data_IF_045945110292
#
_entry.id   IF_045945110292
#
_cell.length_a   1.000
_cell.length_b   1.000
_cell.length_c   1.000
_cell.angle_alpha   90.00
_cell.angle_beta   90.00
_cell.angle_gamma   90.00
#
_symmetry.space_group_name_H-M   'P 1'
#
loop_
_entity.id
_entity.type
_entity.pdbx_description
1 polymer ?
#
# COMPACT_ATOMS: atom_id res chain seq x y z
N UNK A 1 -32.51 -32.15 -10.99
CA UNK A 1 -31.81 -30.68 -10.36
C UNK A 1 -32.62 -29.30 -10.94
N UNK A 2 -33.39 -28.35 -10.66
CA UNK A 2 -34.08 -27.52 -10.99
C UNK A 2 -33.20 -26.89 -12.28
N UNK A 3 -33.59 -26.64 -13.22
CA UNK A 3 -32.48 -26.00 -14.45
C UNK A 3 -32.07 -24.98 -13.88
N UNK A 4 -33.10 -23.73 -13.40
CA UNK A 4 -32.63 -22.82 -12.76
C UNK A 4 -31.76 -22.79 -11.35
N UNK A 5 -32.17 -23.47 -11.06
CA UNK A 5 -30.92 -23.51 -9.94
C UNK A 5 -29.54 -24.26 -10.53
N UNK A 6 -29.34 -25.28 -11.67
CA UNK A 6 -28.53 -25.39 -12.01
C UNK A 6 -27.51 -24.55 -12.63
N UNK A 7 -28.19 -23.53 -13.64
CA UNK A 7 -27.64 -22.64 -14.24
C UNK A 7 -27.17 -21.56 -13.15
N UNK A 8 -27.80 -21.22 -12.14
CA UNK A 8 -27.26 -20.33 -10.88
C UNK A 8 -26.03 -20.91 -10.36
N UNK A 9 -25.62 -22.19 -9.96
CA UNK A 9 -24.96 -22.83 -9.35
C UNK A 9 -23.84 -22.71 -10.62
N UNK A 10 -23.59 -23.12 -11.75
CA UNK A 10 -22.69 -22.71 -12.89
C UNK A 10 -21.83 -21.49 -13.01
N UNK A 11 -22.88 -20.62 -13.41
CA UNK A 11 -22.55 -19.01 -13.19
C UNK A 11 -21.75 -18.55 -12.09
N UNK A 12 -22.12 -19.11 -10.99
CA UNK A 12 -21.47 -18.70 -9.84
C UNK A 12 -19.95 -19.64 -9.55
N UNK A 13 -20.06 -20.84 -10.33
CA UNK A 13 -18.73 -21.89 -10.34
C UNK A 13 -18.94 -22.72 -9.10
N UNK A 14 -20.02 -23.06 -8.80
CA UNK A 14 -20.41 -23.59 -7.72
C UNK A 14 -19.92 -25.06 -7.85
N UNK A 15 -19.30 -26.47 -7.12
CA UNK A 15 -19.15 -27.88 -7.60
C UNK A 15 -20.91 -28.58 -7.73
N UNK A 16 -21.52 -27.69 -7.37
CA UNK A 16 -22.98 -28.44 -7.51
C UNK A 16 -23.13 -28.14 -9.32
N UNK A 17 -22.44 -27.50 -9.70
CA UNK A 17 -23.34 -27.42 -11.22
C UNK A 17 -22.58 -28.62 -12.10
N UNK A 18 -23.89 -29.06 -12.99
CA UNK A 18 -24.06 -29.72 -13.90
C UNK A 18 -24.03 -29.18 -15.40
N UNK A 19 -22.74 -29.00 -16.14
CA UNK A 19 -22.79 -28.78 -17.18
C UNK A 19 -23.35 -29.22 -18.40
N UNK A 20 -23.07 -30.88 -18.25
CA UNK A 20 -23.86 -31.19 -19.11
C UNK A 20 -25.42 -30.93 -19.34
N UNK A 21 -26.14 -30.56 -18.11
CA UNK A 21 -27.74 -30.41 -17.88
C UNK A 21 -28.18 -28.86 -19.27
N UNK A 22 -27.12 -28.70 -19.15
CA UNK A 22 -26.99 -26.71 -20.02
C UNK A 22 -27.63 -27.05 -21.49
N UNK A 23 -28.30 -25.77 -22.02
CA UNK A 23 -28.33 -25.52 -23.20
C UNK A 23 -27.37 -24.80 -23.69
N UNK A 24 -27.26 -24.61 -25.13
CA UNK A 24 -26.02 -23.98 -25.32
C UNK A 24 -26.38 -22.27 -25.39
N UNK A 25 -27.16 -21.94 -24.97
CA UNK A 25 -27.55 -20.63 -24.26
C UNK A 25 -27.34 -20.47 -23.48
N UNK A 26 -27.45 -21.19 -22.48
CA UNK A 26 -26.49 -21.12 -20.96
C UNK A 26 -25.37 -21.52 -21.07
N UNK A 27 -24.68 -21.93 -21.41
CA UNK A 27 -23.22 -22.52 -21.75
C UNK A 27 -22.75 -21.16 -21.88
N UNK A 28 -23.23 -19.98 -23.22
CA UNK A 28 -22.58 -19.04 -23.03
C UNK A 28 -22.72 -17.94 -22.50
N UNK A 29 -23.69 -18.20 -21.57
CA UNK A 29 -23.80 -17.34 -20.28
C UNK A 29 -23.31 -17.72 -19.16
N UNK A 30 -22.87 -18.69 -19.23
CA UNK A 30 -21.66 -19.35 -18.07
C UNK A 30 -20.43 -18.98 -18.43
N UNK A 31 -20.50 -19.46 -19.62
CA UNK A 31 -18.33 -18.95 -19.98
C UNK A 31 -18.38 -17.21 -19.73
N UNK A 32 -19.58 -16.62 -20.09
CA UNK A 32 -19.36 -15.19 -20.02
C UNK A 32 -19.14 -15.16 -17.84
N UNK A 33 -19.88 -15.29 -17.52
CA UNK A 33 -20.04 -15.47 -16.11
C UNK A 33 -18.45 -15.81 -15.49
N UNK A 34 -18.05 -16.83 -15.81
CA UNK A 34 -16.69 -17.35 -15.70
C UNK A 34 -15.75 -16.49 -16.01
N UNK A 35 -15.82 -15.85 -17.18
CA UNK A 35 -14.94 -14.72 -17.73
C UNK A 35 -15.06 -13.53 -16.70
N UNK A 36 -16.06 -13.00 -16.57
CA UNK A 36 -16.29 -12.08 -15.70
C UNK A 36 -15.54 -12.39 -14.18
N UNK A 37 -15.72 -13.77 -13.64
CA UNK A 37 -15.36 -14.06 -12.67
C UNK A 37 -13.89 -13.94 -12.27
N UNK A 38 -13.29 -14.44 -13.59
CA UNK A 38 -11.42 -14.49 -13.53
C UNK A 38 -10.78 -13.24 -13.70
N UNK A 39 -11.69 -11.90 -14.35
CA UNK A 39 -10.88 -11.06 -14.51
C UNK A 39 -11.39 -9.93 -12.70
N UNK A 40 -12.24 -10.35 -12.36
CA UNK A 40 -12.44 -9.95 -10.72
C UNK A 40 -11.15 -10.50 -9.99
N UNK A 41 -11.25 -11.38 -9.99
CA UNK A 41 -10.10 -11.93 -9.24
C UNK A 41 -8.41 -11.11 -9.54
N UNK A 42 -8.13 -11.40 -10.96
CA UNK A 42 -7.51 -10.62 -11.42
C UNK A 42 -7.09 -8.96 -10.91
N UNK A 43 -8.32 -8.59 -10.94
CA UNK A 43 -8.67 -7.05 -11.03
C UNK A 43 -7.77 -6.88 -9.06
N UNK A 44 -8.41 -8.22 -8.20
CA UNK A 44 -8.33 -7.73 -6.87
C UNK A 44 -6.40 -8.18 -6.39
N UNK A 45 -5.87 -8.33 -7.56
CA UNK A 45 -5.12 -8.87 -7.14
C UNK A 45 -3.87 -9.89 -5.96
N UNK A 46 -5.04 -10.31 -5.50
CA UNK A 46 -5.06 -10.92 -3.94
C UNK A 46 -4.97 -12.52 -4.28
N UNK A 47 -5.05 -12.80 -5.49
CA UNK A 47 -5.57 -14.39 -5.80
C UNK A 47 -4.65 -14.80 -7.20
N UNK A 48 -4.22 -15.79 -7.75
CA UNK A 48 -3.78 -15.87 -9.08
C UNK A 48 -5.24 -16.38 -9.65
N UNK A 49 -5.48 -15.69 -11.28
CA UNK A 49 -6.28 -15.66 -12.18
C UNK A 49 -5.96 -16.44 -13.32
N UNK A 50 -6.61 -17.14 -13.87
CA UNK A 50 -6.26 -17.31 -15.69
C UNK A 50 -5.65 -16.26 -16.39
N UNK A 51 -5.20 -15.58 -16.50
CA UNK A 51 -4.54 -14.52 -17.63
C UNK A 51 -4.57 -15.42 -19.19
N UNK A 52 -4.44 -16.51 -19.18
CA UNK A 52 -4.71 -17.12 -20.80
C UNK A 52 -5.95 -16.60 -21.29
N UNK A 53 -7.48 -16.38 -19.87
CA UNK A 53 -8.31 -16.05 -20.63
C UNK A 53 -8.52 -14.74 -20.79
N UNK A 54 -8.09 -13.87 -20.53
CA UNK A 54 -8.60 -12.37 -20.81
C UNK A 54 -7.60 -11.57 -22.25
N UNK A 55 -9.14 -10.91 -22.80
CA UNK A 55 -9.10 -10.30 -23.93
C UNK A 55 -7.16 -9.50 -23.92
N UNK A 56 -7.05 -8.86 -24.69
CA UNK A 56 -5.59 -7.95 -25.25
C UNK A 56 -6.89 -6.63 -24.22
N UNK A 57 -7.58 -5.96 -24.11
CA UNK A 57 -7.57 -4.46 -23.28
C UNK A 57 -8.14 -5.06 -21.91
N UNK A 58 -8.27 -5.86 -21.42
CA UNK A 58 -8.46 -6.76 -20.29
C UNK A 58 -7.39 -6.58 -19.40
N UNK A 59 -6.14 -7.44 -20.00
CA UNK A 59 -4.80 -7.42 -19.88
C UNK A 59 -3.87 -6.38 -19.63
N UNK A 60 -3.94 -5.46 -20.66
CA UNK A 60 -3.54 -3.91 -20.64
C UNK A 60 -4.22 -3.56 -19.33
N UNK A 61 -5.42 -3.39 -19.06
CA UNK A 61 -6.13 -2.26 -17.90
C UNK A 61 -5.87 -2.76 -16.95
N UNK A 62 -5.97 -4.12 -16.47
CA UNK A 62 -4.99 -4.99 -15.43
C UNK A 62 -3.40 -4.48 -14.97
N UNK A 63 -2.79 -4.22 -16.39
CA UNK A 63 -1.07 -3.97 -16.01
C UNK A 63 -0.91 -2.46 -15.63
N UNK A 64 -1.69 -1.75 -16.43
CA UNK A 64 -2.08 -0.48 -16.07
C UNK A 64 -2.39 -0.46 -14.33
N UNK A 65 -3.31 -0.72 -13.38
CA UNK A 65 -4.22 -1.01 -12.48
C UNK A 65 -2.80 -1.66 -11.70
N UNK A 66 -1.89 -3.16 -12.08
CA UNK A 66 -0.70 -3.34 -11.26
C UNK A 66 0.17 -2.19 -11.08
N UNK A 67 0.77 -1.50 -11.97
CA UNK A 67 1.70 -0.08 -12.35
C UNK A 67 1.50 0.69 -11.49
N UNK A 68 0.08 1.50 -11.30
CA UNK A 68 -0.51 2.26 -10.61
C UNK A 68 -0.30 2.03 -8.96
N UNK A 69 -0.64 0.62 -8.64
CA UNK A 69 -0.50 0.42 -7.38
C UNK A 69 0.95 0.10 -6.88
N UNK A 70 1.75 0.26 -7.72
CA UNK A 70 3.55 -0.21 -7.66
C UNK A 70 3.45 1.51 -7.35
N UNK A 71 3.14 2.21 -7.92
CA UNK A 71 3.84 3.55 -7.92
C UNK A 71 3.17 4.10 -6.65
N UNK A 72 2.04 3.99 -6.40
CA UNK A 72 1.25 4.51 -4.71
C UNK A 72 2.27 3.61 -3.95
N UNK A 73 2.34 2.28 -3.88
CA UNK A 73 2.86 1.73 -2.90
C UNK A 73 4.26 2.07 -2.62
N UNK A 74 5.42 2.46 -3.88
CA UNK A 74 6.42 3.09 -3.70
C UNK A 74 6.43 4.40 -2.50
N UNK A 75 5.71 4.92 -3.22
CA UNK A 75 5.33 6.71 -2.82
C UNK A 75 5.07 6.41 -1.28
N UNK A 76 4.40 5.73 -1.23
CA UNK A 76 3.57 5.35 0.46
C UNK A 76 4.75 4.93 1.48
N UNK A 77 5.45 4.16 0.68
CA UNK A 77 6.68 3.41 1.34
C UNK A 77 5.93 2.02 2.08
N UNK A 78 5.06 1.53 1.45
CA UNK A 78 5.05 0.35 1.68
C UNK A 78 5.50 -0.64 0.33
N UNK A 79 5.69 -2.16 0.82
CA UNK A 79 6.01 -2.95 0.58
C UNK A 79 4.82 -4.18 -0.30
N UNK A 80 4.54 -4.76 -1.25
CA UNK A 80 5.73 -4.46 -2.29
C UNK A 80 5.99 -3.43 -2.95
N UNK A 81 6.92 -2.89 -3.51
CA UNK A 81 7.46 -1.63 -4.30
C UNK A 81 8.30 -2.36 -4.96
N UNK A 82 8.39 -2.48 -6.44
CA UNK A 82 9.54 -2.51 -7.69
C UNK A 82 9.82 -0.93 -7.95
N UNK A 83 11.14 -0.67 -7.74
CA UNK A 83 11.51 0.68 -8.47
C UNK A 83 12.36 0.63 -9.75
N UNK A 84 12.05 -0.89 -10.07
CA UNK A 84 13.26 -1.03 -11.04
C UNK A 84 11.73 -0.64 -12.96
N UNK A 85 10.52 -0.65 -11.89
CA UNK A 85 9.83 -0.48 -13.06
C UNK A 85 8.63 1.12 -13.47
N UNK A 86 10.01 2.13 -11.88
CA UNK A 86 9.29 3.34 -12.24
C UNK A 86 9.92 4.28 -13.07
N UNK A 87 9.45 5.35 -13.68
CA UNK A 87 9.66 6.30 -14.33
C UNK A 87 10.53 7.12 -14.03
N UNK A 88 11.96 7.66 -14.43
CA UNK A 88 12.29 8.70 -13.59
C UNK A 88 11.64 10.04 -12.99
N UNK A 89 10.39 10.61 -13.39
CA UNK A 89 9.91 11.42 -12.14
C UNK A 89 9.18 10.28 -11.20
N UNK A 90 8.74 9.65 -11.10
CA UNK A 90 7.84 9.10 -9.90
C UNK A 90 9.59 8.66 -9.40
N UNK A 91 10.36 7.78 -9.51
CA UNK A 91 11.88 7.80 -8.83
C UNK A 91 12.02 8.70 -7.94
N UNK A 92 12.21 10.08 -8.45
CA UNK A 92 12.32 11.35 -7.69
C UNK A 92 11.18 11.73 -6.61
N UNK A 93 9.92 11.51 -7.21
CA UNK A 93 8.99 11.74 -6.34
C UNK A 93 8.46 10.50 -5.22
N UNK A 94 9.15 9.64 -5.48
CA UNK A 94 9.08 8.41 -4.42
C UNK A 94 10.58 8.81 -3.54
N UNK A 95 11.41 9.40 -3.82
CA UNK A 95 12.99 9.64 -2.88
C UNK A 95 12.29 10.65 -2.36
N UNK A 96 11.65 11.89 -2.99
CA UNK A 96 11.17 12.77 -2.05
C UNK A 96 10.24 12.58 -0.78
N UNK A 97 9.37 11.62 -0.75
CA UNK A 97 8.66 11.35 -0.39
C UNK A 97 8.80 10.23 0.97
N UNK A 98 9.86 9.73 0.43
CA UNK A 98 10.95 9.08 1.66
C UNK A 98 11.46 9.92 2.48
N UNK A 99 12.12 10.74 1.96
CA UNK A 99 13.31 11.81 2.49
C UNK A 99 12.34 12.16 3.80
N UNK A 100 11.08 12.91 2.99
CA UNK A 100 10.09 13.56 4.17
C UNK A 100 9.79 12.77 5.33
N UNK A 101 9.26 10.95 5.00
CA UNK A 101 9.11 10.56 5.84
C UNK A 101 10.04 10.01 7.11
N UNK A 102 11.33 10.16 6.52
CA UNK A 102 12.52 9.73 7.46
C UNK A 102 12.86 11.00 8.53
N UNK A 103 12.64 12.48 7.79
CA UNK A 103 12.92 13.37 8.83
C UNK A 103 11.90 13.59 9.88
N UNK A 104 10.11 13.10 9.07
CA UNK A 104 9.34 12.87 10.18
C UNK A 104 9.64 12.06 11.24
N UNK A 105 10.04 10.48 10.75
CA UNK A 105 10.30 9.82 12.06
C UNK A 105 11.23 10.46 12.81
N UNK A 106 12.62 11.09 12.52
CA UNK A 106 13.96 11.28 13.31
C UNK A 106 12.91 12.80 13.87
N UNK A 107 11.98 13.27 13.54
CA UNK A 107 11.42 14.95 14.35
C UNK A 107 10.75 13.93 15.38
N UNK A 108 10.11 12.94 15.28
CA UNK A 108 9.02 11.65 16.03
C UNK A 108 9.68 11.13 16.87
N UNK A 109 10.97 10.70 16.56
CA UNK A 109 12.02 9.28 17.55
C UNK A 109 11.75 8.40 17.25
N UNK A 110 11.20 7.89 15.73
CA UNK A 110 10.29 6.96 15.27
C UNK A 110 11.36 5.94 14.79
N UNK A 111 12.43 5.28 15.28
CA UNK A 111 13.28 4.25 15.06
C UNK A 111 14.76 5.37 14.97
N UNK A 112 15.41 4.81 14.49
CA UNK A 112 17.32 4.90 13.90
C UNK A 112 17.31 6.24 13.62
N UNK A 113 17.57 7.47 13.64
CA UNK A 113 18.36 8.88 13.17
C UNK A 113 19.24 8.79 12.76
N UNK A 114 19.60 8.65 11.55
CA UNK A 114 20.77 9.20 10.89
C UNK A 114 21.16 10.79 10.38
N UNK A 115 21.84 11.47 11.35
CA UNK A 115 21.96 12.89 10.61
C UNK A 115 22.88 12.98 9.71
N UNK A 116 23.37 12.71 9.36
CA UNK A 116 24.48 12.47 7.91
C UNK A 116 23.41 12.64 6.69
N UNK A 117 22.05 11.63 6.52
CA UNK A 117 21.31 12.31 5.75
C UNK A 117 20.71 12.99 5.35
N UNK A 118 20.63 14.31 6.21
CA UNK A 118 19.79 15.19 6.09
C UNK A 118 20.77 16.78 5.58
N UNK A 119 20.24 17.60 5.41
CA UNK A 119 20.79 19.38 5.56
C UNK A 119 20.87 19.75 7.08
N UNK A 120 21.83 20.59 6.81
CA UNK A 120 22.04 21.19 8.61
C UNK A 120 20.77 21.95 8.66
N UNK A 121 19.74 22.46 7.70
CA UNK A 121 18.43 22.91 8.31
C UNK A 121 17.51 22.27 8.75
N UNK A 122 17.51 20.60 8.21
CA UNK A 122 16.66 19.66 8.68
C UNK A 122 17.71 19.22 9.84
N UNK A 123 18.62 19.16 10.48
CA UNK A 123 19.17 18.82 11.42
C UNK A 123 18.95 19.56 12.88
N UNK A 124 18.95 20.68 12.54
CA UNK A 124 18.61 21.58 13.22
C UNK A 124 16.84 21.73 13.70
N UNK A 125 15.93 21.22 12.69
CA UNK A 125 14.60 21.11 13.12
C UNK A 125 14.65 19.78 13.97
N UNK A 126 15.33 18.14 13.60
CA UNK A 126 15.21 17.32 14.04
C UNK A 126 15.48 17.83 15.65
N UNK A 127 16.35 18.25 15.77
CA UNK A 127 17.15 19.03 17.14
C UNK A 127 16.36 19.69 18.32
N UNK A 128 16.01 20.34 17.08
CA UNK A 128 14.61 21.03 18.10
C UNK A 128 13.36 20.26 18.71
N UNK A 129 12.71 19.65 17.96
CA UNK A 129 11.52 19.14 18.10
C UNK A 129 11.87 17.91 18.88
N UNK A 130 13.15 17.18 18.92
CA UNK A 130 13.64 16.48 20.16
C UNK A 130 13.62 17.06 21.28
N UNK A 131 13.81 18.24 21.42
CA UNK A 131 14.23 19.39 22.62
C UNK A 131 12.89 19.38 23.16
N UNK A 132 12.07 19.86 22.29
CA UNK A 132 10.49 20.26 22.92
C UNK A 132 9.92 19.06 23.77
N UNK A 133 10.38 18.02 22.96
CA UNK A 133 9.93 16.73 23.53
C UNK A 133 9.80 16.07 24.92
N UNK A 134 11.47 16.51 24.87
CA UNK A 134 12.24 16.40 26.14
C UNK A 134 12.07 17.60 27.60
N UNK A 135 11.99 18.57 26.91
CA UNK A 135 11.13 19.87 27.94
C UNK A 135 9.63 19.06 28.10
N UNK A 136 9.06 18.89 27.03
CA UNK A 136 7.09 18.35 27.55
C UNK A 136 7.41 16.99 28.35
N UNK A 137 8.42 15.95 28.28
CA UNK A 137 8.46 14.84 28.94
C UNK A 137 8.67 15.27 30.88
N UNK A 138 9.48 16.33 31.03
CA UNK A 138 10.22 16.67 31.91
C UNK A 138 8.72 17.00 32.66
N UNK A 139 8.17 18.57 32.12
CA UNK A 139 6.81 18.84 32.51
C UNK A 139 6.13 18.35 33.50
N UNK A 140 5.65 17.11 32.30
CA UNK A 140 4.13 15.64 32.18
C UNK A 140 5.11 15.27 33.26
N UNK A 141 6.32 14.90 34.16
CA UNK A 141 6.80 13.72 35.03
C UNK A 141 7.24 12.24 34.38
N UNK A 142 6.83 12.37 32.91
CA UNK A 142 7.63 11.03 32.34
C UNK A 142 8.95 10.67 32.32
N UNK A 143 9.08 10.47 33.00
CA UNK A 143 10.46 9.84 33.05
C UNK A 143 11.21 10.26 34.18
N UNK A 144 12.76 10.10 33.96
CA UNK A 144 14.05 11.05 34.61
C UNK A 144 13.87 11.83 33.77
N UNK A 145 13.96 13.21 34.35
CA UNK A 145 14.12 14.23 33.47
C UNK A 145 15.82 14.23 33.44
N UNK A 146 16.77 14.63 32.80
CA UNK A 146 18.11 14.87 32.91
C UNK A 146 17.93 16.85 32.53
N UNK A 147 17.98 17.14 33.70
CA UNK A 147 17.68 19.32 33.58
C UNK A 147 19.21 19.24 33.04
N UNK A 148 20.01 18.68 32.72
CA UNK A 148 21.31 19.07 32.24
C UNK A 148 21.68 19.25 30.45
N UNK A 149 20.51 19.05 29.85
CA UNK A 149 20.12 18.86 28.69
C UNK A 149 19.27 20.13 28.19
N UNK A 150 18.87 20.63 29.58
CA UNK A 150 17.72 21.51 29.62
C UNK A 150 18.31 23.15 29.73
N UNK A 151 18.26 24.21 28.71
CA UNK A 151 18.16 25.55 29.23
C UNK A 151 17.63 26.12 30.75
N UNK A 152 18.50 26.97 31.10
CA UNK A 152 18.20 27.77 32.39
C UNK A 152 16.58 28.31 32.39
N UNK A 153 16.38 28.78 31.32
CA UNK A 153 14.45 29.02 31.36
C UNK A 153 13.78 27.68 31.34
N UNK A 154 13.97 26.69 30.37
CA UNK A 154 13.05 25.91 30.04
C UNK A 154 13.19 24.68 31.71
N UNK A 155 14.11 24.82 32.17
CA UNK A 155 14.33 23.59 33.46
C UNK A 155 13.59 24.57 34.77
N UNK A 156 13.17 26.32 34.44
CA UNK A 156 12.62 26.79 36.02
C UNK A 156 10.67 26.68 35.34
N UNK A 157 10.04 26.08 34.22
CA UNK A 157 8.77 25.69 34.46
C UNK A 157 8.49 24.40 34.72
#
# INVERSE_FOLDING_TARGET
>A
PDPAANLSACKNGWPACERSLLTQMELTAVTLAEHARNLSICRSGLSSCDQSQLTEPEAIALAVAAYDRNVSNCKAGFNPCDQSRLTRSEAREVAVAQHQRQLSNCKDDIGPCDPSTFTQLEVGDVARAQRERTVANCKDGRGRCDYSELTRPEARE
#
